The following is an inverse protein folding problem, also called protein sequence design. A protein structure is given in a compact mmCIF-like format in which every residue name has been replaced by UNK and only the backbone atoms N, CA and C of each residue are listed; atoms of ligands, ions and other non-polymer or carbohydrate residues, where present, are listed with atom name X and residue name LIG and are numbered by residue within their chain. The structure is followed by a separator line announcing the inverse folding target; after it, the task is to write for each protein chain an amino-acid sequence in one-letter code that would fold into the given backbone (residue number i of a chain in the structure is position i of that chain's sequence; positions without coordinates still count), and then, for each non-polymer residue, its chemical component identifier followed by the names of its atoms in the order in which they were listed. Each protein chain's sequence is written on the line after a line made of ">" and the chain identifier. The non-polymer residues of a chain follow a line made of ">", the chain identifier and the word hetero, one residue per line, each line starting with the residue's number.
data_IF_665704214222
#
_entry.id   IF_665704214222
#
_cell.length_a   1.000
_cell.length_b   1.000
_cell.length_c   1.000
_cell.angle_alpha   90.00
_cell.angle_beta   90.00
_cell.angle_gamma   90.00
#
_symmetry.space_group_name_H-M   'P 1'
#
loop_
_entity.id
_entity.type
_entity.pdbx_description
1 polymer ?
#
# COMPACT_ATOMS: atom_id res chain seq x y z
N UNK A 1 45.78 -23.07 21.75
CA UNK A 1 45.33 -21.89 22.82
C UNK A 1 44.31 -21.33 21.89
N UNK A 2 42.83 -21.76 22.35
CA UNK A 2 41.67 -21.08 21.25
C UNK A 2 41.36 -20.35 22.30
N UNK A 3 40.98 -19.29 21.63
CA UNK A 3 39.99 -17.94 22.10
C UNK A 3 38.75 -17.65 21.37
N UNK A 4 37.78 -17.78 22.01
CA UNK A 4 36.18 -17.69 21.27
C UNK A 4 36.10 -16.45 21.51
N UNK A 5 35.53 -15.57 20.30
CA UNK A 5 34.84 -14.74 20.69
C UNK A 5 33.65 -14.79 20.34
N UNK A 6 32.83 -14.02 21.43
CA UNK A 6 31.21 -14.23 21.69
C UNK A 6 30.93 -13.24 21.02
N UNK A 7 29.99 -13.84 20.53
CA UNK A 7 28.58 -12.79 19.53
C UNK A 7 27.74 -12.16 20.23
N UNK A 8 27.92 -11.06 20.59
CA UNK A 8 26.93 -9.86 21.24
C UNK A 8 25.58 -10.16 20.47
N UNK A 9 25.04 -10.59 20.78
CA UNK A 9 23.20 -10.52 19.59
C UNK A 9 22.79 -8.50 20.37
N UNK A 10 22.77 -8.16 19.12
CA UNK A 10 21.88 -6.80 19.75
C UNK A 10 21.08 -7.21 19.49
N UNK A 11 20.25 -7.05 21.22
CA UNK A 11 18.43 -6.88 21.43
C UNK A 11 17.97 -5.64 20.78
N UNK A 12 16.76 -5.75 19.29
CA UNK A 12 16.18 -4.44 19.51
C UNK A 12 15.45 -3.92 20.49
N UNK A 13 15.29 -3.20 21.08
CA UNK A 13 14.49 -2.62 21.88
C UNK A 13 12.87 -2.32 20.93
N UNK A 14 11.97 -2.52 21.66
CA UNK A 14 10.85 -2.92 21.08
C UNK A 14 10.87 -1.25 21.28
N UNK A 15 10.40 -0.21 20.18
CA UNK A 15 9.97 1.21 20.63
C UNK A 15 8.50 0.92 21.60
N UNK A 16 8.36 1.17 22.56
CA UNK A 16 7.14 1.65 23.50
C UNK A 16 5.71 2.67 23.00
N UNK A 17 4.81 2.47 23.73
CA UNK A 17 3.28 3.27 23.33
C UNK A 17 3.81 4.49 22.80
N UNK A 18 3.69 5.35 22.15
CA UNK A 18 3.70 6.88 21.76
C UNK A 18 2.81 7.35 23.22
N UNK A 19 3.09 8.44 23.76
CA UNK A 19 2.94 9.39 25.19
C UNK A 19 1.45 9.73 24.65
N UNK A 20 0.29 8.92 24.98
CA UNK A 20 -1.01 10.05 25.19
C UNK A 20 -1.00 11.49 25.58
N UNK A 21 -1.04 12.17 24.30
CA UNK A 21 -0.94 13.73 24.74
C UNK A 21 -2.20 14.11 25.48
N UNK A 22 -1.99 14.55 26.65
CA UNK A 22 -3.06 15.22 28.14
C UNK A 22 -3.28 16.88 27.19
N UNK A 23 -4.35 16.72 27.29
CA UNK A 23 -4.42 18.40 26.49
C UNK A 23 -5.63 18.61 27.67
N UNK A 24 -5.62 19.47 28.73
CA UNK A 24 -6.38 19.94 29.63
C UNK A 24 -7.85 20.58 28.71
N UNK A 25 -8.61 20.48 28.93
CA UNK A 25 -10.34 21.13 28.81
C UNK A 25 -10.32 22.65 28.95
N UNK A 26 -10.46 23.40 27.99
CA UNK A 26 -11.28 24.37 28.05
C UNK A 26 -12.71 24.22 27.34
N UNK A 27 -13.49 24.35 28.12
CA UNK A 27 -14.90 24.49 28.70
C UNK A 27 -15.33 25.99 27.25
N UNK A 28 -16.60 25.33 26.50
CA UNK A 28 -17.45 26.31 26.45
C UNK A 28 -17.16 26.53 24.93
N UNK A 29 -18.07 25.89 24.13
CA UNK A 29 -19.23 27.07 22.85
C UNK A 29 -19.68 26.14 22.53
N UNK A 30 -20.99 25.91 22.60
CA UNK A 30 -22.61 25.04 21.66
C UNK A 30 -22.22 25.32 20.31
N UNK A 31 -22.54 24.66 18.94
CA UNK A 31 -22.97 24.57 17.95
C UNK A 31 -21.87 24.34 17.04
N UNK A 32 -21.53 23.01 16.56
CA UNK A 32 -20.63 23.08 15.03
C UNK A 32 -21.03 21.20 15.15
N UNK A 33 -21.31 20.86 13.79
CA UNK A 33 -21.38 19.80 13.39
C UNK A 33 -19.95 18.94 13.53
N UNK A 34 -19.78 17.84 13.77
CA UNK A 34 -18.69 17.13 14.46
C UNK A 34 -18.09 16.53 12.57
N UNK A 35 -16.88 18.14 12.34
CA UNK A 35 -16.25 17.50 11.45
C UNK A 35 -15.41 16.68 11.97
N UNK A 36 -14.45 15.61 11.12
CA UNK A 36 -13.82 14.56 11.46
C UNK A 36 -12.50 15.01 11.58
N UNK A 37 -12.18 16.25 12.01
CA UNK A 37 -10.77 17.15 12.10
C UNK A 37 -9.97 17.64 12.75
N UNK A 38 -9.33 17.60 13.44
CA UNK A 38 -8.12 18.20 14.51
C UNK A 38 -8.59 19.80 14.57
N UNK A 39 -8.62 20.45 15.61
CA UNK A 39 -9.44 21.71 15.60
C UNK A 39 -7.76 22.13 15.71
N UNK A 40 -7.85 23.23 14.74
CA UNK A 40 -6.69 24.36 14.63
C UNK A 40 -5.91 24.08 13.48
N UNK A 41 -6.31 22.63 12.94
CA UNK A 41 -5.16 22.94 12.06
C UNK A 41 -5.12 24.07 11.24
N UNK A 42 -4.13 24.40 10.55
CA UNK A 42 -4.10 25.69 9.66
C UNK A 42 -3.90 25.63 7.94
N UNK A 43 -3.68 24.43 7.55
CA UNK A 43 -3.87 24.09 6.69
C UNK A 43 -4.16 22.74 6.27
N UNK A 44 -5.70 22.41 6.45
CA UNK A 44 -6.58 21.33 6.50
C UNK A 44 -6.15 20.25 5.06
N UNK A 45 -5.96 21.17 3.86
CA UNK A 45 -5.27 20.51 2.49
C UNK A 45 -3.77 20.45 2.32
N UNK A 46 -3.01 20.39 2.86
CA UNK A 46 -2.22 20.51 2.92
C UNK A 46 -1.40 19.27 2.63
N UNK A 47 -0.36 19.00 1.30
CA UNK A 47 0.28 18.22 0.89
C UNK A 47 0.86 17.11 1.19
N UNK A 48 1.50 17.47 2.60
CA UNK A 48 2.21 16.30 3.47
C UNK A 48 1.21 15.67 4.08
N UNK A 49 1.52 14.52 4.07
CA UNK A 49 -0.14 13.02 4.50
C UNK A 49 1.61 12.24 5.32
N UNK A 50 2.33 13.21 6.04
CA UNK A 50 3.52 11.85 6.80
C UNK A 50 3.52 11.19 7.90
N UNK A 51 2.23 11.67 8.46
CA UNK A 51 1.65 11.08 9.75
C UNK A 51 1.14 9.65 9.35
N UNK A 52 0.41 9.46 8.07
CA UNK A 52 -0.09 8.22 7.14
C UNK A 52 1.24 7.10 6.66
N UNK A 53 2.29 7.24 7.22
CA UNK A 53 3.75 7.20 7.00
C UNK A 53 3.81 5.14 7.03
N UNK A 54 2.79 5.07 8.13
CA UNK A 54 2.48 3.65 8.71
C UNK A 54 1.45 2.84 7.97
N UNK A 55 0.67 3.69 6.75
CA UNK A 55 0.25 2.78 6.46
C UNK A 55 0.90 2.59 4.78
N UNK A 56 1.52 3.47 3.82
CA UNK A 56 2.36 3.37 3.17
C UNK A 56 3.47 4.66 3.32
N UNK A 57 4.42 4.28 2.93
CA UNK A 57 5.36 2.92 3.04
C UNK A 57 5.42 1.90 3.95
N UNK A 58 5.04 2.26 4.74
CA UNK A 58 5.32 1.52 6.29
C UNK A 58 4.11 0.29 6.06
N UNK A 59 4.01 -0.47 7.46
CA UNK A 59 3.28 -1.56 7.14
C UNK A 59 2.54 -1.82 8.28
N UNK A 60 2.38 -1.13 9.32
CA UNK A 60 1.92 -0.49 10.62
C UNK A 60 0.85 -0.46 10.53
N UNK A 61 -0.04 0.26 9.72
CA UNK A 61 -1.16 0.17 9.51
C UNK A 61 -1.60 -0.53 8.30
N UNK A 62 -2.62 -1.36 8.79
CA UNK A 62 -3.58 -2.50 7.14
C UNK A 62 -4.87 -2.72 8.11
N UNK A 63 -6.21 -3.07 6.79
CA UNK A 63 -7.56 -3.20 6.59
C UNK A 63 -7.50 -4.68 7.47
N UNK A 64 -6.50 -5.51 7.50
CA UNK A 64 -6.62 -6.39 8.35
C UNK A 64 -5.91 -6.13 9.57
N UNK A 65 -4.79 -6.21 9.98
CA UNK A 65 -4.30 -5.79 11.36
C UNK A 65 -4.97 -5.45 12.15
N UNK A 66 -5.00 -3.88 11.81
CA UNK A 66 -5.25 -2.06 12.46
C UNK A 66 -6.64 -1.92 11.91
N UNK A 67 -7.79 -2.70 11.35
CA UNK A 67 -8.75 -1.75 10.41
C UNK A 67 -9.35 -0.31 11.52
N UNK A 68 -9.39 -0.35 12.73
CA UNK A 68 -9.54 1.16 13.43
C UNK A 68 -8.58 2.24 12.22
N UNK A 69 -7.15 1.64 12.84
CA UNK A 69 -6.35 2.91 12.28
C UNK A 69 -6.26 3.32 10.55
N UNK A 70 -6.73 1.92 9.96
CA UNK A 70 -7.07 1.86 8.81
C UNK A 70 -8.40 2.88 8.55
N UNK A 71 -9.16 2.95 8.90
CA UNK A 71 -10.47 3.38 9.37
C UNK A 71 -10.64 5.39 9.78
N UNK A 72 -9.28 5.61 10.17
CA UNK A 72 -8.79 6.58 10.64
C UNK A 72 -8.14 7.51 9.49
N UNK A 73 -7.15 6.53 9.12
CA UNK A 73 -6.60 6.78 7.73
C UNK A 73 -6.82 7.64 6.91
N UNK A 74 -8.26 6.86 6.74
CA UNK A 74 -9.46 6.91 5.42
C UNK A 74 -10.12 8.35 5.53
N UNK A 75 -10.34 8.39 6.68
CA UNK A 75 -11.07 9.61 7.34
C UNK A 75 -10.14 10.96 6.79
N UNK A 76 -8.73 10.58 7.61
CA UNK A 76 -7.97 11.93 7.38
C UNK A 76 -7.38 12.27 5.61
N UNK A 77 -7.51 11.01 5.05
CA UNK A 77 -7.39 11.33 3.24
C UNK A 77 -8.93 11.91 3.09
N UNK A 78 -9.56 11.34 3.42
CA UNK A 78 -10.78 12.68 2.32
C UNK A 78 -11.30 13.42 3.18
N UNK A 79 -10.93 13.88 4.50
CA UNK A 79 -10.68 15.66 5.27
C UNK A 79 -9.91 16.15 4.35
N UNK A 80 -8.27 15.36 4.14
CA UNK A 80 -7.58 16.60 3.08
C UNK A 80 -7.91 16.44 1.51
N UNK A 81 -8.49 15.80 1.11
CA UNK A 81 -8.72 15.69 -0.42
C UNK A 81 -9.95 17.02 0.17
N UNK A 82 -10.69 16.69 0.41
CA UNK A 82 -11.98 17.70 0.95
C UNK A 82 -11.43 19.65 0.75
N UNK A 83 -10.43 19.44 1.24
CA UNK A 83 -9.87 20.76 1.74
C UNK A 83 -8.78 21.01 0.44
N UNK A 84 -8.69 20.28 -0.62
CA UNK A 84 -7.95 20.37 -1.88
C UNK A 84 -6.43 20.29 -1.36
N UNK A 85 -6.22 19.17 -0.97
CA UNK A 85 -5.24 17.84 -0.69
C UNK A 85 -4.85 17.42 -2.23
N UNK A 86 -3.55 16.57 -2.55
CA UNK A 86 -2.86 16.06 -3.20
C UNK A 86 -2.83 16.99 -4.58
N UNK A 87 -2.99 18.19 -4.72
CA UNK A 87 -2.19 19.26 -6.24
C UNK A 87 -1.36 18.63 -6.83
N UNK A 88 -0.05 18.31 -6.52
CA UNK A 88 0.68 18.09 -6.80
C UNK A 88 1.68 16.95 -7.07
N UNK A 89 2.09 16.22 -8.21
CA UNK A 89 2.44 14.94 -8.85
C UNK A 89 2.29 13.81 -7.38
N UNK A 90 3.74 14.26 -6.91
CA UNK A 90 4.02 12.81 -5.70
C UNK A 90 3.14 13.35 -5.03
N UNK A 91 2.63 14.12 -4.45
CA UNK A 91 1.33 14.01 -3.35
C UNK A 91 0.03 13.04 -3.60
N UNK A 92 -0.33 13.28 -5.16
CA UNK A 92 -1.29 12.44 -5.53
C UNK A 92 -0.84 11.14 -5.80
N UNK A 93 0.10 10.94 -6.37
CA UNK A 93 0.75 9.55 -6.44
C UNK A 93 0.79 8.75 -4.72
N UNK A 94 1.36 9.91 -3.70
CA UNK A 94 1.48 8.97 -2.42
C UNK A 94 -0.11 8.47 -2.12
N UNK A 95 -1.00 9.67 -2.79
CA UNK A 95 -2.36 9.34 -2.07
C UNK A 95 -2.89 7.84 -3.04
N UNK A 96 -2.25 7.98 -4.10
CA UNK A 96 -3.13 6.80 -4.81
C UNK A 96 -2.51 5.98 -4.35
N UNK A 97 -1.24 5.36 -3.59
CA UNK A 97 -0.68 4.25 -3.12
C UNK A 97 -1.30 4.02 -2.07
N UNK A 98 -1.69 5.02 -1.19
CA UNK A 98 -2.90 4.91 0.19
C UNK A 98 -3.74 4.56 -0.10
N UNK A 99 -4.73 4.75 -1.22
CA UNK A 99 -5.75 3.96 -1.57
C UNK A 99 -6.15 2.78 -1.78
N UNK A 100 -4.62 2.12 -2.18
CA UNK A 100 -4.18 0.85 -2.90
C UNK A 100 -4.17 0.22 -1.21
N UNK A 101 -3.63 0.95 -0.46
CA UNK A 101 -3.25 -0.07 0.57
C UNK A 101 -4.81 -0.02 1.75
N UNK A 102 -5.64 0.94 1.40
CA UNK A 102 -7.07 0.92 1.99
C UNK A 102 -7.90 -0.07 1.11
N UNK A 103 -6.88 -0.98 0.27
CA UNK A 103 -8.42 -1.66 -1.13
C UNK A 103 -9.24 -0.73 -1.69
N UNK A 104 -9.53 0.34 -1.95
CA UNK A 104 -10.55 1.30 -2.41
C UNK A 104 -9.51 1.25 -3.55
N UNK A 105 -10.68 0.49 -4.50
CA UNK A 105 -9.79 0.34 -5.97
C UNK A 105 -10.59 1.68 -6.85
N UNK A 106 -11.84 1.94 -6.52
CA UNK A 106 -12.36 2.98 -6.74
C UNK A 106 -11.98 4.70 -6.91
N UNK A 107 -10.98 4.72 -5.87
CA UNK A 107 -10.40 6.06 -4.89
C UNK A 107 -9.19 5.84 -6.09
N UNK A 108 -8.80 5.04 -5.82
CA UNK A 108 -7.36 4.36 -6.37
C UNK A 108 -7.12 5.04 -8.19
N UNK A 109 -8.46 4.78 -8.56
CA UNK A 109 -8.48 4.57 -9.83
C UNK A 109 -8.74 6.33 -10.34
N UNK A 110 -9.49 6.67 -9.26
CA UNK A 110 -9.47 8.18 -9.81
C UNK A 110 -8.54 9.01 -9.62
N UNK A 111 -7.84 8.77 -8.68
CA UNK A 111 -6.42 9.43 -8.31
C UNK A 111 -5.02 9.58 -9.26
N UNK A 112 -5.26 7.82 -9.61
CA UNK A 112 -4.13 7.77 -10.97
C UNK A 112 -4.59 8.87 -12.53
N UNK A 113 -6.18 8.66 -12.43
CA UNK A 113 -6.70 9.52 -13.64
C UNK A 113 -6.23 10.85 -13.17
N UNK A 114 -6.10 11.41 -12.26
CA UNK A 114 -5.84 12.96 -11.63
C UNK A 114 -4.51 12.85 -12.33
N UNK A 115 -3.54 11.97 -11.64
CA UNK A 115 -2.05 12.26 -11.78
C UNK A 115 -1.94 12.60 -13.54
N UNK A 116 -2.25 11.61 -14.13
CA UNK A 116 -2.04 11.32 -14.89
C UNK A 116 -2.59 12.57 -15.94
N UNK A 117 -3.70 13.03 -15.80
CA UNK A 117 -4.31 14.22 -16.31
C UNK A 117 -3.82 15.35 -15.96
N UNK A 118 -3.71 15.54 -15.05
CA UNK A 118 -3.61 16.95 -14.05
C UNK A 118 -2.06 16.97 -13.60
N UNK A 119 -1.15 15.90 -13.57
CA UNK A 119 0.44 16.17 -13.21
C UNK A 119 1.20 15.29 -13.72
N UNK A 120 0.65 15.47 -15.33
CA UNK A 120 1.29 14.42 -16.06
C UNK A 120 2.06 15.19 -17.35
N UNK A 121 2.92 15.27 -17.73
CA UNK A 121 3.25 15.80 -19.44
C UNK A 121 2.96 15.36 -20.39
N UNK A 122 3.03 14.89 -21.63
CA UNK A 122 2.94 14.62 -22.56
C UNK A 122 4.35 13.42 -22.66
N UNK A 123 5.09 13.82 -22.25
CA UNK A 123 6.30 13.31 -21.90
C UNK A 123 6.47 12.15 -21.11
N UNK A 124 5.36 12.32 -20.49
CA UNK A 124 5.17 10.80 -19.03
C UNK A 124 5.86 12.10 -17.91
N UNK A 125 6.62 12.87 -17.93
CA UNK A 125 7.21 13.72 -17.06
C UNK A 125 6.34 14.32 -15.68
N UNK A 126 6.84 14.72 -14.59
CA UNK A 126 5.27 15.17 -13.56
C UNK A 126 6.34 16.59 -13.92
N UNK A 127 5.08 17.24 -13.75
CA UNK A 127 4.87 18.66 -14.11
C UNK A 127 4.99 19.37 -12.86
N UNK A 128 5.77 18.95 -11.91
CA UNK A 128 6.32 19.78 -10.31
C UNK A 128 7.15 20.51 -10.40
N UNK A 129 6.95 21.82 -10.50
CA UNK A 129 8.10 22.72 -10.68
C UNK A 129 8.82 23.41 -9.18
N UNK A 130 10.03 22.48 -9.04
CA UNK A 130 11.17 22.09 -10.14
C UNK A 130 10.50 20.65 -10.41
N UNK A 131 11.01 20.02 -11.37
CA UNK A 131 10.56 18.20 -11.72
C UNK A 131 11.31 17.70 -10.85
N UNK A 132 10.26 16.37 -10.22
CA UNK A 132 10.29 15.62 -9.09
C UNK A 132 9.86 13.90 -9.67
N UNK A 133 10.80 13.48 -9.92
CA UNK A 133 10.50 12.31 -10.52
C UNK A 133 9.66 11.41 -9.52
N UNK A 134 9.35 11.98 -8.17
CA UNK A 134 8.71 10.97 -7.15
C UNK A 134 7.42 10.70 -7.66
N UNK A 135 6.61 11.97 -8.54
CA UNK A 135 5.27 11.39 -9.04
C UNK A 135 5.60 10.37 -9.76
N UNK A 136 6.08 9.95 -10.57
CA UNK A 136 6.40 8.94 -11.41
C UNK A 136 6.71 7.63 -11.10
N UNK A 137 7.37 8.00 -9.66
CA UNK A 137 7.76 6.30 -10.02
C UNK A 137 6.67 5.89 -8.42
N UNK A 138 6.19 7.27 -7.81
CA UNK A 138 4.77 6.24 -6.65
C UNK A 138 3.47 6.82 -7.74
N UNK A 139 3.35 7.07 -9.30
CA UNK A 139 2.23 6.26 -9.70
C UNK A 139 2.68 5.24 -10.20
N UNK A 140 3.97 4.56 -10.50
CA UNK A 140 4.25 3.25 -10.86
C UNK A 140 4.09 2.33 -10.06
N UNK A 141 4.25 2.58 -8.96
CA UNK A 141 4.21 1.89 -7.57
C UNK A 141 2.71 1.43 -7.14
N UNK A 142 1.66 2.92 -7.41
CA UNK A 142 0.34 2.28 -6.67
C UNK A 142 -0.33 1.74 -8.04
N UNK A 143 -0.23 1.65 -9.17
CA UNK A 143 -0.13 0.54 -10.32
C UNK A 143 0.20 -0.73 -9.94
N UNK A 144 1.60 -1.13 -8.77
CA UNK A 144 1.58 -2.00 -8.42
C UNK A 144 1.40 -3.09 -7.01
N UNK A 145 0.99 -1.94 -6.22
CA UNK A 145 0.03 -2.04 -5.20
C UNK A 145 -1.17 -2.54 -5.25
N UNK A 146 -1.86 -1.92 -6.71
CA UNK A 146 -3.35 -2.58 -6.72
C UNK A 146 -3.42 -3.92 -7.41
N UNK A 147 -2.60 -4.52 -7.73
CA UNK A 147 -2.09 -5.83 -8.43
C UNK A 147 -1.36 -6.59 -7.01
N UNK A 148 -0.54 -6.25 -6.39
CA UNK A 148 0.40 -6.73 -5.69
C UNK A 148 0.23 -6.32 -4.66
N UNK A 149 -0.02 -6.70 -2.75
CA UNK A 149 0.92 -6.38 -1.81
C UNK A 149 1.69 -7.71 -1.14
N UNK A 150 3.06 -7.05 -0.61
CA UNK A 150 3.44 -7.94 0.35
C UNK A 150 4.22 -7.31 1.23
N UNK A 151 4.00 -8.51 2.59
CA UNK A 151 4.88 -7.76 3.99
C UNK A 151 5.57 -9.21 4.38
N UNK A 152 6.10 -9.08 5.09
CA UNK A 152 6.56 -10.18 5.89
C UNK A 152 5.93 -11.36 6.22
N UNK A 153 6.07 -12.41 5.49
CA UNK A 153 5.11 -13.86 5.18
C UNK A 153 4.00 -13.55 4.69
N UNK A 154 3.56 -12.54 3.93
CA UNK A 154 1.86 -12.78 3.54
C UNK A 154 2.36 -11.79 2.30
N UNK A 155 1.18 -11.99 1.19
CA UNK A 155 0.88 -12.03 -0.55
C UNK A 155 -0.42 -11.62 -0.31
N UNK A 156 -1.09 -10.80 -1.34
CA UNK A 156 -2.32 -10.48 -1.83
C UNK A 156 -1.90 -10.54 -2.95
N UNK A 157 -3.05 -10.69 -3.59
CA UNK A 157 -3.12 -10.48 -4.89
C UNK A 157 -4.30 -10.14 -5.59
N UNK A 158 -4.56 -9.01 -6.29
CA UNK A 158 -5.59 -8.12 -6.55
C UNK A 158 -5.94 -7.21 -5.49
N UNK A 159 -5.32 -6.77 -4.10
CA UNK A 159 -6.32 -6.15 -3.13
C UNK A 159 -7.12 -5.14 -3.71
N UNK A 160 -6.59 -4.54 -4.36
CA UNK A 160 -7.43 -2.73 -5.18
C UNK A 160 -7.41 -2.85 -6.52
N UNK A 161 -7.98 -4.12 -7.21
CA UNK A 161 -7.94 -3.39 -8.77
C UNK A 161 -9.19 -2.85 -9.06
N UNK A 162 -8.96 -2.11 -9.91
CA UNK A 162 -10.08 -1.18 -10.51
C UNK A 162 -11.15 -1.76 -11.43
N UNK A 163 -12.38 -1.72 -11.55
CA UNK A 163 -13.22 -2.28 -12.14
C UNK A 163 -12.71 -1.72 -13.78
N UNK A 164 -12.24 -0.84 -14.25
CA UNK A 164 -11.92 -0.73 -15.56
C UNK A 164 -11.19 -1.06 -16.02
N UNK A 165 -9.91 -2.02 -15.06
CA UNK A 165 -8.88 -3.16 -15.43
C UNK A 165 -9.63 -4.24 -15.55
N UNK A 166 -10.58 -4.96 -16.40
CA UNK A 166 -11.65 -5.68 -16.80
C UNK A 166 -10.29 -7.40 -16.71
N UNK A 167 -9.58 -6.95 -17.45
CA UNK A 167 -8.46 -8.13 -18.03
C UNK A 167 -6.90 -7.45 -18.14
N UNK A 168 -6.50 -8.45 -17.74
CA UNK A 168 -4.71 -7.87 -17.97
C UNK A 168 -3.77 -9.40 -17.75
N UNK A 169 -2.30 -8.80 -17.33
CA UNK A 169 -1.79 -9.44 -16.82
C UNK A 169 -0.36 -8.75 -16.49
N UNK A 170 0.03 -9.23 -15.75
CA UNK A 170 1.69 -8.54 -15.49
C UNK A 170 2.44 -9.99 -15.10
N UNK A 171 3.71 -9.65 -15.30
CA UNK A 171 4.97 -10.55 -15.18
C UNK A 171 5.91 -9.99 -14.53
N UNK A 172 6.66 -10.60 -14.04
CA UNK A 172 8.18 -10.77 -13.12
C UNK A 172 8.02 -9.22 -11.96
N UNK A 173 6.45 -8.99 -11.48
CA UNK A 173 6.67 -8.04 -9.99
C UNK A 173 7.44 -8.69 -9.35
N UNK A 174 7.91 -8.06 -8.15
CA UNK A 174 8.95 -8.43 -6.91
C UNK A 174 7.66 -7.92 -6.03
N UNK A 175 7.83 -9.17 -5.04
CA UNK A 175 7.29 -9.45 -3.68
C UNK A 175 8.46 -9.68 -2.37
N UNK A 176 8.25 -9.47 -1.23
CA UNK A 176 9.33 -9.24 -0.07
C UNK A 176 9.56 -10.83 -0.25
N UNK A 177 10.34 -10.96 0.25
CA UNK A 177 11.15 -12.90 0.19
C UNK A 177 11.94 -13.25 -1.15
N UNK A 178 12.28 -12.51 -1.89
CA UNK A 178 13.02 -12.13 -3.27
C UNK A 178 11.88 -13.43 -4.48
N UNK A 179 10.50 -13.29 -3.77
CA UNK A 179 9.89 -13.79 -5.17
C UNK A 179 9.49 -12.91 -6.22
N UNK A 180 9.03 -14.03 -7.29
CA UNK A 180 8.87 -13.51 -8.88
C UNK A 180 7.64 -13.92 -8.89
N UNK A 181 6.58 -12.60 -9.52
CA UNK A 181 5.14 -13.04 -9.69
C UNK A 181 4.52 -12.54 -10.71
N UNK A 182 4.21 -13.62 -11.45
CA UNK A 182 3.35 -12.81 -13.14
C UNK A 182 1.86 -13.56 -12.71
N UNK A 183 0.85 -12.58 -12.83
CA UNK A 183 -0.62 -12.85 -12.91
C UNK A 183 -1.19 -12.29 -14.13
N UNK A 184 -2.43 -12.72 -14.16
CA UNK A 184 -3.19 -12.55 -15.11
C UNK A 184 -4.53 -12.70 -14.30
N UNK A 185 -5.37 -12.02 -14.83
CA UNK A 185 -7.07 -11.80 -14.06
C UNK A 185 -8.05 -11.48 -15.53
N UNK A 186 -8.95 -11.86 -15.60
CA UNK A 186 -10.34 -11.35 -16.46
C UNK A 186 -11.36 -11.28 -15.58
N UNK A 187 -11.93 -10.69 -16.41
CA UNK A 187 -13.92 -10.02 -15.57
C UNK A 187 -13.21 -10.01 -14.23
N UNK A 188 -12.21 -8.79 -13.65
CA UNK A 188 -12.12 -8.50 -12.23
C UNK A 188 -11.40 -9.66 -11.68
N UNK A 189 -11.66 -11.00 -12.24
CA UNK A 189 -10.74 -11.91 -11.27
C UNK A 189 -9.50 -12.31 -11.65
N UNK A 190 -8.83 -13.04 -10.79
CA UNK A 190 -7.80 -13.69 -10.87
C UNK A 190 -7.62 -15.07 -11.51
N UNK A 191 -6.69 -15.55 -12.73
CA UNK A 191 -7.08 -16.57 -13.33
C UNK A 191 -5.71 -17.59 -13.29
N UNK A 192 -5.04 -16.95 -13.54
CA UNK A 192 -3.52 -17.72 -13.16
C UNK A 192 -2.41 -16.02 -12.80
N UNK A 193 -2.10 -17.31 -11.58
CA UNK A 193 -0.57 -16.82 -10.89
C UNK A 193 0.62 -17.73 -10.94
N UNK A 194 1.22 -17.54 -11.31
CA UNK A 194 3.06 -17.73 -11.54
C UNK A 194 3.83 -17.83 -10.46
N UNK A 195 4.28 -18.23 -9.37
CA UNK A 195 4.93 -17.92 -8.46
C UNK A 195 6.16 -18.85 -8.28
N UNK A 196 7.68 -17.79 -8.61
CA UNK A 196 9.08 -18.15 -8.68
C UNK A 196 9.66 -17.99 -7.10
N UNK A 197 10.23 -18.72 -6.92
CA UNK A 197 11.40 -18.16 -5.36
C UNK A 197 12.41 -18.53 -5.21
N UNK A 198 13.60 -17.56 -5.27
CA UNK A 198 15.00 -18.22 -5.75
C UNK A 198 15.70 -18.62 -4.89
N UNK A 199 14.86 -17.91 -3.30
CA UNK A 199 15.70 -17.83 -2.36
C UNK A 199 15.23 -19.06 -1.47
N UNK A 200 13.62 -19.46 -2.11
CA UNK A 200 12.76 -20.32 -1.31
C UNK A 200 11.69 -18.66 -0.70
N UNK A 201 10.46 -19.45 -0.40
CA UNK A 201 9.41 -18.77 0.28
C UNK A 201 8.75 -19.73 1.43
N UNK A 202 8.57 -18.83 2.54
CA UNK A 202 7.09 -19.11 3.39
C UNK A 202 6.63 -18.31 3.78
N UNK A 203 5.19 -18.62 3.92
CA UNK A 203 3.87 -17.76 4.17
C UNK A 203 2.81 -17.59 3.78
N UNK A 204 2.00 -16.79 3.59
CA UNK A 204 0.60 -17.03 3.18
C UNK A 204 0.09 -16.30 1.80
N UNK A 205 -0.29 -17.04 0.65
CA UNK A 205 -0.66 -16.53 -0.57
C UNK A 205 -2.23 -16.19 -0.42
N UNK A 206 -3.13 -15.00 -0.69
CA UNK A 206 -4.29 -14.50 -0.80
C UNK A 206 -4.63 -13.83 -2.31
N UNK A 207 -6.03 -13.74 -2.38
CA UNK A 207 -6.88 -13.49 -3.34
C UNK A 207 -7.95 -13.49 -3.37
N UNK A 208 -8.90 -11.85 -3.38
CA UNK A 208 -10.47 -12.21 -3.01
C UNK A 208 -10.97 -13.02 -2.05
N UNK A 209 -10.44 -12.96 -0.56
CA UNK A 209 -10.92 -13.72 0.34
C UNK A 209 -10.47 -15.24 0.27
N UNK A 210 -10.04 -15.88 -0.65
CA UNK A 210 -9.40 -16.87 -0.47
C UNK A 210 -8.00 -17.02 -0.24
N UNK A 211 -7.57 -18.05 0.54
CA UNK A 211 -6.13 -18.21 1.24
C UNK A 211 -5.05 -19.22 1.34
N UNK A 212 -4.10 -19.58 1.09
CA UNK A 212 -3.44 -20.57 1.06
C UNK A 212 -2.00 -20.55 1.46
N UNK A 213 -1.22 -21.30 2.42
CA UNK A 213 -0.27 -21.64 2.77
C UNK A 213 0.82 -21.95 1.61
N UNK A 214 1.64 -21.08 1.41
CA UNK A 214 3.00 -21.34 0.33
C UNK A 214 4.05 -21.60 1.14
N UNK A 215 4.53 -22.74 0.50
CA UNK A 215 6.40 -23.28 0.84
C UNK A 215 6.70 -23.28 -0.54
N UNK A 216 7.59 -22.60 -0.90
CA UNK A 216 8.58 -22.94 -1.83
C UNK A 216 10.16 -23.35 -1.42
N UNK A 217 10.82 -24.46 -2.08
CA UNK A 217 12.07 -24.32 -1.79
C UNK A 217 13.08 -23.68 -2.50
N UNK A 218 14.07 -23.27 -2.59
CA UNK A 218 15.10 -22.72 -3.14
C UNK A 218 15.10 -22.91 -4.64
N UNK A 219 14.93 -21.70 -5.56
CA UNK A 219 14.35 -22.17 -6.75
C UNK A 219 13.50 -22.97 -7.68
N UNK A 220 12.26 -23.30 -6.57
CA UNK A 220 11.38 -23.80 -7.16
C UNK A 220 9.99 -22.50 -7.30
N UNK A 221 9.06 -23.40 -8.34
CA UNK A 221 7.94 -21.89 -9.06
C UNK A 221 6.90 -23.35 -9.27
N UNK A 222 5.76 -22.19 -8.46
CA UNK A 222 4.33 -22.95 -8.54
C UNK A 222 3.17 -22.11 -9.42
N UNK A 223 2.51 -22.62 -9.75
CA UNK A 223 1.31 -22.18 -11.07
C UNK A 223 -0.13 -22.55 -10.05
N UNK A 224 -1.00 -21.46 -10.48
CA UNK A 224 -2.03 -21.78 -9.09
C UNK A 224 -2.92 -21.16 -10.34
N UNK A 225 -4.07 -21.74 -10.02
CA UNK A 225 -5.66 -21.29 -10.61
C UNK A 225 -6.19 -19.98 -9.73
N UNK A 226 -7.54 -19.54 -10.21
CA UNK A 226 -8.03 -18.18 -9.45
C UNK A 226 -8.14 -18.35 -8.54
N UNK A 227 -8.25 -20.24 -7.81
CA UNK A 227 -9.05 -20.42 -6.58
C UNK A 227 -7.44 -20.55 -5.79
N UNK A 228 -6.41 -20.29 -6.42
CA UNK A 228 -4.92 -20.83 -5.69
C UNK A 228 -4.91 -22.27 -5.75
N UNK A 229 -5.54 -23.06 -6.73
CA UNK A 229 -5.01 -24.24 -6.34
C UNK A 229 -4.11 -24.52 -7.85
N UNK A 230 -3.25 -25.68 -7.61
CA UNK A 230 -2.07 -26.48 -8.45
C UNK A 230 -3.25 -26.50 -9.45
N UNK A 231 -2.20 -25.76 -10.57
CA UNK A 231 -2.43 -26.26 -12.15
C UNK A 231 -1.46 -27.47 -12.30
N UNK A 232 -1.77 -28.60 -12.84
CA UNK A 232 -0.79 -29.24 -13.37
C UNK A 232 -0.58 -28.60 -14.93
N UNK A 233 0.79 -28.97 -15.13
CA UNK A 233 1.01 -28.32 -16.78
C UNK A 233 0.44 -29.38 -17.69
#
# INVERSE_FOLDING_TARGET
>A
VAAGRAGRRRRHRAAGPWPAGGGEGRRGQPGGQPGSGVPGQKEPGHRHISHLYGLYPGHQISVEETPELAQAARRTLEYRLENGGGHTGWSRAWIANFWARLHDAQKLQENLELLLTKSTLPNLFDNHPPFQIDGNFGGTAAIAQALLQSSAGRIELLPALPEKWREGCIRRLRAKGNLHVDLSWENGRLTCVRLSAPSGYRGVLSCGGVSRELILRPGESIRLDGRLQERLE
#
